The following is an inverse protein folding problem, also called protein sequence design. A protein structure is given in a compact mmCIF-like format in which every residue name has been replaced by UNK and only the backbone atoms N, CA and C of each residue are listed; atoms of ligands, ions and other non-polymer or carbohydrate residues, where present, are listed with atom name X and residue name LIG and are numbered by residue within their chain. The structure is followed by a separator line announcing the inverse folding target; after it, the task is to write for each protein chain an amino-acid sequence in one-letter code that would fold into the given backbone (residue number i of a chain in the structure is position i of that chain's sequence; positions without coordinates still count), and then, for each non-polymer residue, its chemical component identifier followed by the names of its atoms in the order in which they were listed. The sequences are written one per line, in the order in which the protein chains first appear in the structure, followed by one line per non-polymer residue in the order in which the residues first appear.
data_IF_894257299801
#
_entry.id   IF_894257299801
#
_cell.length_a   1.000
_cell.length_b   1.000
_cell.length_c   1.000
_cell.angle_alpha   90.00
_cell.angle_beta   90.00
_cell.angle_gamma   90.00
#
_symmetry.space_group_name_H-M   'P 1'
#
loop_
_entity.id
_entity.type
_entity.pdbx_description
1 polymer ?
#
# COMPACT_ATOMS: atom_id res chain seq x y z
N UNK A 1 -15.63 75.25 38.75
CA UNK A 1 -14.46 74.58 39.09
C UNK A 1 -14.89 73.09 39.87
N UNK A 2 -16.02 73.04 40.73
CA UNK A 2 -15.99 71.79 41.37
C UNK A 2 -16.64 70.86 40.42
N UNK A 3 -17.94 71.19 39.31
CA UNK A 3 -18.47 70.12 38.31
C UNK A 3 -17.34 69.29 37.24
N UNK A 4 -16.40 70.44 36.56
CA UNK A 4 -15.42 69.56 36.11
C UNK A 4 -14.31 69.15 36.64
N UNK A 5 -13.89 69.62 38.02
CA UNK A 5 -12.99 68.66 38.53
C UNK A 5 -13.52 67.00 38.81
N UNK A 6 -14.69 67.02 39.03
CA UNK A 6 -15.68 65.43 39.54
C UNK A 6 -15.99 64.61 38.30
N UNK A 7 -16.16 65.77 37.10
CA UNK A 7 -16.12 65.05 35.78
C UNK A 7 -14.69 64.23 35.10
N UNK A 8 -13.24 65.10 35.35
CA UNK A 8 -12.09 64.87 35.50
C UNK A 8 -11.95 63.59 36.10
N UNK A 9 -12.32 63.51 37.37
CA UNK A 9 -11.76 62.39 38.26
C UNK A 9 -13.05 60.92 38.06
N UNK A 10 -13.61 61.41 37.85
CA UNK A 10 -14.70 60.36 36.70
C UNK A 10 -14.14 59.47 35.55
N UNK A 11 -13.71 60.73 34.69
CA UNK A 11 -13.05 60.36 33.82
C UNK A 11 -11.48 58.99 33.74
N UNK A 12 -10.68 60.27 34.77
CA UNK A 12 -9.64 59.07 34.87
C UNK A 12 -9.63 57.85 36.17
N UNK A 13 -10.92 58.04 36.21
CA UNK A 13 -11.50 56.26 37.26
C UNK A 13 -11.53 55.94 36.04
N UNK A 14 -12.40 56.01 35.11
CA UNK A 14 -12.85 54.77 33.70
C UNK A 14 -11.53 54.26 32.91
N UNK A 15 -10.74 55.63 32.93
CA UNK A 15 -9.48 55.30 32.04
C UNK A 15 -8.31 54.16 32.75
N UNK A 16 -8.53 54.09 34.09
CA UNK A 16 -7.54 53.78 34.75
C UNK A 16 -8.45 51.63 34.98
N UNK A 17 -9.67 52.06 35.17
CA UNK A 17 -10.10 50.42 35.21
C UNK A 17 -10.17 49.90 33.50
N UNK A 18 -10.17 50.63 32.36
CA UNK A 18 -9.73 50.36 31.26
C UNK A 18 -8.80 49.59 31.01
N UNK A 19 -7.42 50.33 31.77
CA UNK A 19 -6.20 49.95 31.36
C UNK A 19 -6.07 48.80 32.46
N UNK A 20 -6.36 48.56 33.71
CA UNK A 20 -6.09 47.40 34.23
C UNK A 20 -7.22 46.42 33.45
N UNK A 21 -7.99 46.46 32.83
CA UNK A 21 -8.73 45.73 32.24
C UNK A 21 -8.10 44.89 30.83
N UNK A 22 -7.46 45.80 30.13
CA UNK A 22 -6.70 45.85 29.17
C UNK A 22 -5.48 44.85 29.42
N UNK A 23 -4.50 45.15 30.31
CA UNK A 23 -4.08 44.10 31.14
C UNK A 23 -4.00 42.75 31.32
N UNK A 24 -5.07 42.55 32.49
CA UNK A 24 -5.15 41.36 32.00
C UNK A 24 -5.42 40.66 30.94
N UNK A 25 -6.55 40.95 30.26
CA UNK A 25 -6.87 40.62 29.00
C UNK A 25 -5.32 40.10 27.84
N UNK A 26 -4.17 41.09 27.97
CA UNK A 26 -2.80 40.95 27.60
C UNK A 26 -2.23 39.55 28.51
N UNK A 27 -2.24 39.90 29.40
CA UNK A 27 -1.72 38.87 30.21
C UNK A 27 -2.08 37.12 29.86
N UNK A 28 -3.69 37.22 29.89
CA UNK A 28 -4.30 36.07 29.41
C UNK A 28 -4.25 36.17 27.87
N UNK A 29 -4.18 36.59 26.82
CA UNK A 29 -3.83 36.30 25.49
C UNK A 29 -2.18 35.38 25.74
N UNK A 30 -1.11 36.44 26.53
CA UNK A 30 -0.09 35.39 26.55
C UNK A 30 0.09 34.49 26.55
N UNK A 31 -0.80 33.63 28.25
CA UNK A 31 -0.99 32.75 28.56
C UNK A 31 -1.42 31.48 27.30
N UNK A 32 -2.73 32.35 26.57
CA UNK A 32 -3.37 31.61 25.82
C UNK A 32 -2.56 31.20 24.72
N UNK A 33 -1.37 32.19 24.03
CA UNK A 33 -0.14 31.59 23.13
C UNK A 33 1.11 30.69 23.68
N UNK A 34 1.61 31.09 24.09
CA UNK A 34 1.90 30.17 25.68
C UNK A 34 1.56 28.63 25.09
N UNK A 35 0.34 28.07 25.24
CA UNK A 35 -0.34 26.86 25.46
C UNK A 35 -0.58 26.70 23.88
N UNK A 36 -0.76 27.38 23.06
CA UNK A 36 -1.13 27.24 22.10
C UNK A 36 0.44 26.80 21.37
N UNK A 37 1.43 27.35 21.79
CA UNK A 37 2.91 26.87 21.02
C UNK A 37 3.01 25.52 20.98
N UNK A 38 3.30 25.18 22.68
CA UNK A 38 3.13 24.10 23.29
C UNK A 38 2.01 22.42 22.75
N UNK A 39 1.16 23.17 22.52
CA UNK A 39 0.13 22.10 22.18
C UNK A 39 0.91 21.89 20.12
N UNK A 40 1.09 23.05 19.45
CA UNK A 40 1.73 23.01 18.27
C UNK A 40 3.17 22.41 18.13
N UNK A 41 3.89 22.38 19.04
CA UNK A 41 5.33 21.33 19.58
C UNK A 41 4.47 20.07 19.46
N UNK A 42 3.56 19.82 20.61
CA UNK A 42 3.34 18.18 20.51
C UNK A 42 3.04 17.75 19.51
N UNK A 43 1.83 18.10 18.47
CA UNK A 43 1.51 18.09 17.72
C UNK A 43 2.38 17.26 16.53
N UNK A 44 3.62 18.87 16.20
CA UNK A 44 4.60 18.44 15.64
C UNK A 44 5.28 17.10 15.77
N UNK A 45 5.72 17.38 16.71
CA UNK A 45 6.50 15.95 16.89
C UNK A 45 5.60 14.43 17.15
N UNK A 46 4.17 14.47 17.11
CA UNK A 46 3.58 13.08 17.18
C UNK A 46 3.50 12.67 15.36
N UNK A 47 3.09 14.23 14.57
CA UNK A 47 3.30 13.80 13.40
C UNK A 47 4.55 13.13 12.79
N UNK A 48 5.95 13.45 13.22
CA UNK A 48 6.87 13.40 12.35
C UNK A 48 7.32 11.81 13.00
N UNK A 49 6.62 11.61 14.25
CA UNK A 49 6.63 10.21 14.55
C UNK A 49 6.12 8.83 13.77
N UNK A 50 4.83 9.80 13.77
CA UNK A 50 3.82 8.65 12.89
C UNK A 50 4.30 8.66 11.37
N UNK A 51 4.77 9.89 10.99
CA UNK A 51 5.61 9.81 9.52
C UNK A 51 6.48 8.62 9.41
N UNK A 52 7.53 9.17 10.32
CA UNK A 52 8.58 7.84 10.37
C UNK A 52 8.23 6.39 10.45
N UNK A 53 7.21 5.93 11.13
CA UNK A 53 6.29 4.69 11.23
C UNK A 53 5.22 4.60 10.10
N UNK A 54 4.93 5.21 9.01
CA UNK A 54 4.54 5.00 8.10
C UNK A 54 5.64 4.54 6.99
N UNK A 55 6.53 5.56 6.53
CA UNK A 55 7.75 5.08 5.60
C UNK A 55 8.34 3.72 6.09
N UNK A 56 8.54 3.07 7.45
CA UNK A 56 9.09 2.04 7.52
C UNK A 56 8.26 0.55 7.23
N UNK A 57 7.04 1.42 7.31
CA UNK A 57 5.93 -0.14 7.10
C UNK A 57 6.25 -0.21 5.13
N UNK A 58 6.20 1.04 4.95
CA UNK A 58 6.51 1.30 3.48
C UNK A 58 7.53 0.35 2.90
N UNK A 59 8.54 0.60 3.52
CA UNK A 59 9.84 -0.30 2.94
C UNK A 59 9.41 -1.59 3.58
N UNK A 60 8.96 -2.15 3.86
CA UNK A 60 9.11 -3.57 4.61
C UNK A 60 7.93 -4.12 3.56
N UNK A 61 6.19 -3.31 3.25
CA UNK A 61 5.70 -3.86 2.28
C UNK A 61 6.59 -3.53 0.50
N UNK A 62 7.29 -2.66 0.36
CA UNK A 62 7.80 -2.84 -0.73
C UNK A 62 9.13 -4.30 -1.42
N UNK A 63 9.63 -4.18 -0.18
CA UNK A 63 10.74 -5.58 0.12
C UNK A 63 9.67 -6.58 -0.04
N UNK A 64 8.96 -6.94 0.68
CA UNK A 64 7.58 -8.22 0.54
C UNK A 64 7.18 -8.05 -0.59
N UNK A 65 6.77 -7.19 -1.66
CA UNK A 65 6.46 -7.44 -2.92
C UNK A 65 7.42 -7.68 -4.05
N UNK A 66 8.84 -7.15 -3.99
CA UNK A 66 9.96 -7.56 -4.95
C UNK A 66 10.12 -8.54 -4.43
N UNK A 67 10.12 -9.59 -3.15
CA UNK A 67 10.26 -11.08 -2.74
C UNK A 67 9.36 -11.58 -3.73
N UNK A 68 8.35 -11.60 -3.53
CA UNK A 68 6.97 -12.15 -4.26
C UNK A 68 7.43 -11.84 -5.52
N UNK A 69 7.47 -10.71 -6.28
CA UNK A 69 8.02 -11.15 -8.15
C UNK A 69 8.87 -11.66 -8.08
N UNK A 70 10.05 -12.09 -7.77
CA UNK A 70 11.05 -12.67 -8.07
C UNK A 70 11.03 -14.19 -8.00
N UNK A 71 9.38 -14.77 -6.99
CA UNK A 71 9.13 -16.10 -7.06
C UNK A 71 8.50 -16.33 -8.02
N UNK A 72 6.91 -15.29 -8.57
CA UNK A 72 6.32 -15.30 -9.31
C UNK A 72 7.38 -15.38 -10.99
N UNK A 73 8.33 -14.54 -11.01
CA UNK A 73 9.29 -14.84 -12.35
C UNK A 73 10.26 -16.26 -12.20
N UNK A 74 10.76 -16.64 -10.99
CA UNK A 74 11.59 -17.93 -11.22
C UNK A 74 11.27 -18.98 -10.91
N UNK A 75 9.91 -18.97 -9.98
CA UNK A 75 9.65 -20.26 -9.93
C UNK A 75 7.80 -20.68 -10.72
N UNK A 76 7.30 -19.77 -11.07
CA UNK A 76 5.74 -20.20 -12.21
C UNK A 76 5.86 -19.18 -13.53
N UNK A 77 6.97 -18.81 -14.26
CA UNK A 77 7.21 -19.20 -15.15
C UNK A 77 6.76 -20.43 -16.41
N UNK A 78 6.17 -20.14 -17.31
CA UNK A 78 6.23 -21.53 -17.83
C UNK A 78 7.39 -21.45 -19.12
N UNK A 79 7.95 -21.79 -19.18
CA UNK A 79 9.38 -22.21 -20.49
C UNK A 79 9.15 -22.45 -21.61
N UNK A 80 7.87 -22.57 -22.08
CA UNK A 80 7.39 -22.58 -23.59
C UNK A 80 6.68 -21.15 -23.81
N UNK A 81 5.99 -20.45 -23.50
CA UNK A 81 5.66 -18.82 -23.38
C UNK A 81 6.68 -17.83 -22.90
N UNK A 82 6.90 -18.30 -21.87
CA UNK A 82 7.86 -17.27 -21.22
C UNK A 82 6.99 -16.85 -20.27
N UNK A 83 5.82 -17.03 -20.36
CA UNK A 83 4.86 -16.08 -19.39
C UNK A 83 4.58 -16.91 -18.25
N UNK A 84 3.73 -15.89 -17.43
CA UNK A 84 3.43 -16.60 -15.94
C UNK A 84 2.25 -17.77 -16.28
N UNK A 85 2.52 -19.01 -16.03
CA UNK A 85 1.91 -20.21 -15.81
C UNK A 85 0.34 -19.95 -15.55
N UNK A 86 -0.27 -19.94 -16.46
CA UNK A 86 -1.67 -20.09 -17.04
C UNK A 86 -2.05 -21.30 -16.70
N UNK A 87 -3.29 -22.06 -15.91
CA UNK A 87 -3.82 -23.35 -15.84
C UNK A 87 -2.59 -24.61 -15.74
N UNK A 88 -2.20 -24.08 -14.83
CA UNK A 88 -0.87 -25.16 -15.05
C UNK A 88 -1.34 -26.92 -14.68
N UNK A 89 -0.60 -27.54 -15.77
CA UNK A 89 -0.70 -28.92 -16.07
C UNK A 89 0.96 -29.29 -15.59
N UNK A 90 0.81 -30.15 -14.56
CA UNK A 90 1.95 -30.97 -14.43
C UNK A 90 1.93 -32.25 -14.83
N UNK A 91 3.06 -32.67 -15.22
CA UNK A 91 3.41 -33.34 -16.34
C UNK A 91 3.46 -35.13 -15.07
N UNK A 92 3.80 -36.65 -15.36
CA UNK A 92 4.45 -37.32 -14.46
C UNK A 92 6.01 -37.36 -13.87
N UNK A 93 6.32 -36.57 -14.74
CA UNK A 93 7.61 -36.01 -14.41
C UNK A 93 8.01 -34.64 -13.30
N UNK A 94 7.16 -34.46 -12.84
CA UNK A 94 6.60 -32.82 -12.07
C UNK A 94 6.89 -31.62 -12.76
N UNK A 95 7.51 -31.32 -13.68
CA UNK A 95 7.24 -30.32 -14.73
C UNK A 95 6.25 -29.61 -14.83
N UNK A 96 5.87 -28.29 -14.56
CA UNK A 96 4.66 -27.73 -14.62
C UNK A 96 4.74 -26.65 -15.88
N UNK A 97 3.40 -26.80 -16.71
CA UNK A 97 3.67 -26.00 -17.89
C UNK A 97 2.09 -25.17 -17.76
N UNK A 98 2.04 -24.25 -18.88
CA UNK A 98 0.66 -23.79 -18.94
C UNK A 98 -0.10 -25.23 -19.84
N UNK A 99 -1.27 -25.43 -19.36
CA UNK A 99 -1.85 -25.86 -20.21
C UNK A 99 -2.36 -25.94 -21.77
N UNK A 100 -2.68 -24.91 -22.58
CA UNK A 100 -2.50 -24.94 -23.78
C UNK A 100 -1.60 -25.23 -24.15
N UNK A 101 -0.27 -24.43 -23.68
CA UNK A 101 0.87 -24.83 -24.08
C UNK A 101 1.79 -25.88 -24.55
N UNK A 102 0.87 -26.83 -23.51
CA UNK A 102 1.91 -28.03 -23.04
C UNK A 102 0.52 -29.15 -24.13
N UNK A 103 -0.11 -29.07 -24.20
CA UNK A 103 -1.33 -29.68 -25.06
C UNK A 103 -0.49 -29.63 -26.62
N UNK A 104 -0.29 -28.27 -27.17
CA UNK A 104 0.58 -27.74 -28.34
C UNK A 104 1.77 -28.38 -28.58
N UNK A 105 2.73 -28.80 -27.64
CA UNK A 105 3.53 -29.18 -27.35
C UNK A 105 3.18 -31.25 -27.82
N UNK A 106 2.47 -31.33 -26.99
CA UNK A 106 2.35 -32.79 -27.20
C UNK A 106 1.58 -33.34 -28.59
N UNK A 107 1.30 -32.22 -29.47
CA UNK A 107 0.69 -32.47 -30.89
C UNK A 107 1.83 -33.07 -31.37
N UNK A 108 3.10 -32.70 -31.55
CA UNK A 108 4.34 -32.75 -32.00
C UNK A 108 5.52 -33.54 -31.16
N UNK A 109 5.49 -33.50 -30.36
CA UNK A 109 6.62 -34.97 -29.25
C UNK A 109 5.61 -35.02 -27.74
N UNK A 110 6.16 -36.28 -27.56
CA UNK A 110 5.19 -37.09 -26.05
C UNK A 110 6.52 -36.80 -25.31
N UNK A 111 7.38 -36.03 -25.68
CA UNK A 111 8.67 -36.07 -24.57
C UNK A 111 8.29 -34.64 -23.61
N UNK A 112 8.47 -34.53 -22.23
CA UNK A 112 8.63 -33.14 -21.20
C UNK A 112 9.69 -32.29 -21.93
N UNK A 113 9.33 -30.74 -22.66
CA UNK A 113 10.03 -29.79 -22.75
C UNK A 113 11.32 -29.25 -22.17
N UNK A 114 11.35 -29.96 -20.38
CA UNK A 114 12.58 -30.00 -19.65
C UNK A 114 13.62 -30.51 -19.59
N UNK A 115 13.02 -32.32 -19.42
CA UNK A 115 13.82 -32.92 -18.62
C UNK A 115 13.67 -34.35 -19.82
N UNK A 116 12.74 -34.06 -21.12
CA UNK A 116 12.65 -35.01 -22.27
C UNK A 116 12.27 -36.61 -21.71
N UNK A 117 11.68 -36.85 -20.09
CA UNK A 117 11.29 -37.82 -19.83
C UNK A 117 9.60 -37.77 -20.66
N UNK A 118 9.44 -39.42 -20.97
CA UNK A 118 7.75 -39.58 -22.02
C UNK A 118 6.74 -39.09 -20.86
N UNK A 119 5.91 -38.18 -21.36
CA UNK A 119 4.72 -37.20 -20.81
C UNK A 119 3.66 -38.33 -21.13
N UNK A 120 3.20 -39.29 -19.95
CA UNK A 120 2.28 -40.65 -20.05
C UNK A 120 0.80 -39.68 -19.33
N UNK A 121 0.89 -38.79 -18.68
CA UNK A 121 -0.13 -38.20 -17.95
C UNK A 121 0.47 -36.67 -17.85
N UNK A 122 -0.91 -35.74 -18.01
CA UNK A 122 -0.82 -34.24 -17.18
C UNK A 122 -2.25 -34.24 -16.03
N UNK A 123 -1.56 -33.42 -15.15
CA UNK A 123 -2.47 -33.52 -14.42
C UNK A 123 -2.79 -31.42 -13.79
N UNK A 124 -4.13 -31.07 -14.22
CA UNK A 124 -4.58 -29.59 -13.74
C UNK A 124 -4.20 -29.12 -12.48
N UNK A 125 -3.47 -28.39 -11.79
CA UNK A 125 -3.60 -28.63 -10.68
C UNK A 125 -3.62 -27.16 -9.45
N UNK A 126 -5.20 -27.02 -9.49
CA UNK A 126 -6.05 -26.25 -8.90
C UNK A 126 -5.40 -25.45 -7.47
N UNK A 127 -4.74 -26.50 -6.57
CA UNK A 127 -3.86 -25.50 -5.60
C UNK A 127 -3.16 -24.71 -6.27
N UNK A 128 -2.24 -24.56 -7.09
CA UNK A 128 -1.22 -23.79 -7.65
C UNK A 128 -1.98 -23.06 -8.45
N UNK A 129 -3.27 -22.87 -9.47
CA UNK A 129 -3.50 -22.27 -10.06
C UNK A 129 -3.87 -20.69 -9.34
N UNK A 130 -4.89 -21.32 -7.56
CA UNK A 130 -5.31 -20.30 -6.98
C UNK A 130 -3.70 -19.63 -6.64
N UNK A 131 -3.33 -20.62 -5.93
CA UNK A 131 -1.98 -19.70 -5.20
C UNK A 131 -1.48 -18.36 -6.09
N UNK A 132 -0.98 -18.99 -7.30
CA UNK A 132 -0.83 -18.19 -8.24
C UNK A 132 -1.50 -16.58 -8.42
N UNK A 133 -2.76 -17.41 -8.63
CA UNK A 133 -4.00 -15.96 -8.74
C UNK A 133 -4.03 -15.16 -7.00
N UNK A 134 -3.88 -15.32 -6.19
CA UNK A 134 -3.37 -14.80 -4.93
C UNK A 134 -2.49 -14.01 -4.98
N UNK A 135 -1.22 -14.49 -5.15
CA UNK A 135 0.18 -13.85 -5.36
C UNK A 135 -0.40 -12.64 -6.35
N UNK A 136 -0.37 -13.06 -7.27
CA UNK A 136 -1.79 -11.51 -8.56
C UNK A 136 -2.67 -11.15 -7.64
N UNK A 137 -3.36 -11.11 -7.10
CA UNK A 137 -4.22 -10.23 -6.29
C UNK A 137 -3.40 -9.33 -5.47
N UNK A 138 -2.46 -10.11 -4.70
CA UNK A 138 -1.54 -9.28 -3.29
C UNK A 138 -0.63 -8.33 -3.90
N UNK A 139 -0.26 -8.60 -5.17
CA UNK A 139 0.90 -7.97 -6.11
C UNK A 139 0.15 -6.68 -6.53
N UNK A 140 -1.05 -7.07 -7.39
CA UNK A 140 -1.63 -5.67 -7.79
C UNK A 140 -1.34 -5.25 -9.26
N UNK A 141 -1.83 -4.08 -9.52
CA UNK A 141 -1.34 -4.00 -10.57
C UNK A 141 -1.46 -4.38 -12.51
N UNK A 142 -0.56 -4.30 -13.26
CA UNK A 142 -0.47 -5.21 -14.04
C UNK A 142 -0.32 -6.51 -14.33
N UNK A 143 0.02 -7.08 -13.00
CA UNK A 143 0.14 -8.47 -13.02
C UNK A 143 -1.14 -9.35 -12.78
N UNK A 144 -1.81 -8.65 -11.78
CA UNK A 144 -2.95 -8.98 -11.99
C UNK A 144 -3.89 -8.24 -13.01
N UNK A 145 -3.86 -7.15 -13.55
CA UNK A 145 -4.87 -7.41 -15.12
C UNK A 145 -4.57 -8.33 -16.15
N UNK A 146 -2.86 -8.72 -16.24
CA UNK A 146 -2.72 -9.98 -17.19
C UNK A 146 -3.33 -10.86 -16.60
N UNK A 147 -3.62 -11.73 -15.71
CA UNK A 147 -4.01 -12.86 -15.36
C UNK A 147 -5.42 -12.74 -15.27
N UNK A 148 -6.30 -11.62 -14.93
CA UNK A 148 -7.58 -11.36 -15.12
C UNK A 148 -8.01 -11.55 -16.86
N UNK A 149 -6.97 -10.84 -17.54
CA UNK A 149 -7.21 -10.94 -19.12
C UNK A 149 -7.29 -12.32 -19.40
N UNK A 150 -6.22 -13.20 -19.16
CA UNK A 150 -6.32 -14.81 -19.45
C UNK A 150 -7.23 -15.42 -19.18
N UNK A 151 -8.02 -14.90 -17.78
CA UNK A 151 -9.10 -15.93 -17.13
C UNK A 151 -9.86 -15.51 -17.80
N UNK A 152 -10.36 -14.31 -18.46
CA UNK A 152 -11.81 -14.01 -19.56
C UNK A 152 -11.81 -14.59 -20.52
N UNK A 153 -10.65 -14.97 -21.06
CA UNK A 153 -9.89 -15.45 -22.55
C UNK A 153 -10.54 -16.73 -22.33
N UNK A 154 -10.38 -17.79 -21.50
CA UNK A 154 -10.73 -18.61 -21.12
C UNK A 154 -12.03 -19.26 -20.59
N UNK A 155 -13.18 -17.88 -20.60
CA UNK A 155 -14.76 -18.70 -20.66
C UNK A 155 -15.34 -18.62 -21.56
N UNK A 156 -14.83 -18.12 -22.93
CA UNK A 156 -15.26 -17.83 -23.94
C UNK A 156 -15.19 -19.44 -24.90
N UNK A 157 -14.87 -20.12 -24.62
CA UNK A 157 -14.96 -21.57 -25.30
C UNK A 157 -15.56 -22.84 -24.45
#
# INVERSE_FOLDING_TARGET
MDKLKKSVDNATELNNKMNNEMIKNQDYNRELNNKLTIYRRRCMSQKELLDTQIAKGEDSVETLKTQINKLLENDFQCVICNELVYRPSTTNCAHTFCEGCLNSWLDRSNQCPICRSLVISTTYSFSLDNYITNLCNLLGGTIKEQRLTLQSESKDF
#
